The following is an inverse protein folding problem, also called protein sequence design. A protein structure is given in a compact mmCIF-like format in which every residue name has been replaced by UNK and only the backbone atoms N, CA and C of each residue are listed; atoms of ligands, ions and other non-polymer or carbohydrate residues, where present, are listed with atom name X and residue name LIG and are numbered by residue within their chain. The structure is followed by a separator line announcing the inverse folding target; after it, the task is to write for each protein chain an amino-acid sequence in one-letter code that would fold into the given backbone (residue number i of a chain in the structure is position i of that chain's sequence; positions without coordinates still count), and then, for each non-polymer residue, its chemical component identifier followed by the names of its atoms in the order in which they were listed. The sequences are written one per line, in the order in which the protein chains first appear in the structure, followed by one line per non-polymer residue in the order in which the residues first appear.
data_IF_865450638486
#
_entry.id   IF_865450638486
#
_cell.length_a   1.000
_cell.length_b   1.000
_cell.length_c   1.000
_cell.angle_alpha   90.00
_cell.angle_beta   90.00
_cell.angle_gamma   90.00
#
_symmetry.space_group_name_H-M   'P 1'
#
loop_
_entity.id
_entity.type
_entity.pdbx_description
1 polymer ?
#
# COMPACT_ATOMS: atom_id res chain seq x y z
N UNK A 1 -4.97 -1.70 11.82
CA UNK A 1 -3.99 -0.82 11.33
C UNK A 1 -2.79 -1.49 11.31
N UNK A 2 -2.05 -0.79 10.43
CA UNK A 2 -0.86 -1.25 9.99
C UNK A 2 0.25 0.33 10.11
N UNK A 3 1.30 0.07 11.00
CA UNK A 3 2.54 1.21 10.85
C UNK A 3 3.71 0.68 9.63
N UNK A 4 3.83 1.59 8.41
CA UNK A 4 4.65 1.47 7.63
C UNK A 4 5.84 1.79 7.61
N UNK A 5 7.57 1.31 7.48
CA UNK A 5 8.42 2.04 7.79
C UNK A 5 9.41 1.83 6.43
N UNK A 6 9.64 3.18 5.88
CA UNK A 6 10.48 3.06 4.86
C UNK A 6 11.75 2.01 5.00
N UNK A 7 12.05 0.98 4.37
CA UNK A 7 13.63 0.59 4.06
C UNK A 7 13.91 1.16 2.99
N UNK A 8 13.36 0.78 2.17
CA UNK A 8 14.33 1.65 0.64
C UNK A 8 12.81 1.93 -0.15
N UNK A 9 13.03 3.88 -0.29
CA UNK A 9 11.67 4.67 -1.22
C UNK A 9 12.61 4.86 -2.63
N UNK A 10 11.86 5.05 -3.54
CA UNK A 10 12.10 5.38 -5.06
C UNK A 10 11.42 6.90 -4.46
N UNK A 11 12.10 7.95 -5.64
CA UNK A 11 12.23 9.31 -5.85
C UNK A 11 10.72 9.95 -5.70
N UNK A 12 9.73 9.19 -6.23
CA UNK A 12 8.18 10.05 -5.76
C UNK A 12 8.01 9.62 -4.73
N UNK A 13 8.16 8.98 -3.45
CA UNK A 13 8.12 8.88 -2.32
C UNK A 13 9.27 9.51 -1.39
N UNK A 14 9.67 11.02 -1.97
CA UNK A 14 10.91 11.58 -1.35
C UNK A 14 10.42 12.02 -0.18
N UNK A 15 10.85 11.51 0.81
CA UNK A 15 11.17 11.46 2.32
C UNK A 15 10.83 12.67 3.27
N UNK A 16 9.76 13.05 3.32
CA UNK A 16 9.19 13.81 4.50
C UNK A 16 8.49 12.75 5.61
N UNK A 17 9.00 11.70 5.08
CA UNK A 17 8.13 10.36 6.21
C UNK A 17 8.63 9.94 7.03
N UNK A 18 8.69 9.21 8.28
CA UNK A 18 9.81 8.46 9.13
C UNK A 18 8.49 7.24 8.68
N UNK A 19 7.61 7.60 8.87
CA UNK A 19 6.87 6.36 8.93
C UNK A 19 5.45 6.49 8.11
N UNK A 20 4.48 5.60 7.70
CA UNK A 20 2.61 5.70 7.77
C UNK A 20 2.01 4.81 8.29
N UNK A 21 0.98 5.60 8.68
CA UNK A 21 -0.22 5.01 9.82
C UNK A 21 -0.51 4.34 8.70
N UNK A 22 -1.50 3.22 8.59
CA UNK A 22 -2.50 2.58 7.15
C UNK A 22 -3.86 2.19 8.19
N UNK A 23 -4.92 3.20 7.60
CA UNK A 23 -6.41 2.07 8.14
C UNK A 23 -6.83 1.55 7.07
N UNK A 24 -8.07 0.75 7.25
CA UNK A 24 -8.75 0.02 6.39
C UNK A 24 -10.10 -0.52 7.33
N UNK A 25 -10.73 0.14 6.20
CA UNK A 25 -12.44 0.06 6.57
C UNK A 25 -13.43 -0.25 4.93
N UNK A 26 -14.21 -1.21 5.32
CA UNK A 26 -14.79 -1.65 4.58
C UNK A 26 -15.58 -0.61 3.85
N UNK A 27 -16.15 0.39 3.77
CA UNK A 27 -16.61 1.10 3.40
C UNK A 27 -15.98 3.05 3.53
N UNK A 28 -16.46 3.84 2.75
CA UNK A 28 -16.52 4.98 3.35
C UNK A 28 -17.47 5.51 4.09
N UNK A 29 -18.21 5.37 4.42
CA UNK A 29 -19.51 5.24 5.48
C UNK A 29 -19.02 4.86 7.23
N UNK A 30 -18.33 3.52 6.95
CA UNK A 30 -17.41 3.08 7.70
C UNK A 30 -16.40 4.17 8.83
N UNK A 31 -15.86 4.25 7.47
CA UNK A 31 -14.63 4.91 7.78
C UNK A 31 -15.18 6.30 8.46
N UNK A 32 -15.61 7.01 7.93
CA UNK A 32 -16.83 8.53 8.62
C UNK A 32 -17.01 8.05 9.95
N UNK A 33 -17.91 7.56 10.02
CA UNK A 33 -18.20 7.04 11.48
C UNK A 33 -17.17 6.69 12.36
N UNK A 34 -16.38 5.95 12.17
CA UNK A 34 -15.48 5.64 13.49
C UNK A 34 -14.21 6.74 13.33
N UNK A 35 -13.96 7.31 12.60
CA UNK A 35 -13.25 8.37 12.90
C UNK A 35 -13.61 9.89 13.23
N UNK A 36 -15.07 9.77 13.17
CA UNK A 36 -15.67 10.89 13.87
C UNK A 36 -16.52 10.56 15.76
N UNK A 37 -16.26 9.05 15.94
CA UNK A 37 -16.96 8.70 16.93
C UNK A 37 -15.03 9.03 18.03
N UNK A 38 -14.36 8.27 17.15
CA UNK A 38 -12.99 8.44 17.67
C UNK A 38 -12.42 9.86 17.84
N UNK A 39 -12.58 10.77 17.03
CA UNK A 39 -12.51 12.48 17.82
C UNK A 39 -13.57 12.39 18.77
N UNK A 40 -14.63 12.00 18.96
CA UNK A 40 -15.81 12.62 19.81
C UNK A 40 -14.91 11.80 21.12
N UNK A 41 -14.59 10.57 21.17
CA UNK A 41 -14.49 9.96 22.43
C UNK A 41 -12.80 10.55 22.88
N UNK A 42 -12.22 11.14 22.49
CA UNK A 42 -10.87 11.07 22.90
C UNK A 42 -10.77 13.12 23.16
N UNK A 43 -11.74 13.69 23.33
CA UNK A 43 -11.81 15.56 23.44
C UNK A 43 -11.12 15.94 22.11
N UNK A 44 -11.13 15.61 21.09
CA UNK A 44 -10.04 15.89 19.89
C UNK A 44 -8.97 15.44 19.95
N UNK A 45 -8.11 16.60 19.68
CA UNK A 45 -6.36 16.83 19.72
C UNK A 45 -6.17 16.46 20.90
N UNK A 46 -6.73 16.55 22.13
CA UNK A 46 -5.63 16.58 23.65
C UNK A 46 -5.73 15.29 23.66
N UNK A 47 -6.90 13.53 23.50
CA UNK A 47 -5.95 12.89 23.79
C UNK A 47 -5.11 11.94 22.87
N UNK A 48 -4.71 12.90 21.93
CA UNK A 48 -3.73 11.72 21.16
C UNK A 48 -2.23 12.34 21.73
N UNK A 49 -1.62 11.47 21.97
CA UNK A 49 -0.47 11.32 22.49
C UNK A 49 0.71 11.04 20.89
N UNK A 50 -0.24 10.22 20.14
CA UNK A 50 0.72 10.32 18.87
C UNK A 50 1.35 11.61 18.26
N UNK A 51 0.73 12.91 18.38
CA UNK A 51 1.33 14.47 18.28
C UNK A 51 2.23 14.70 18.94
N UNK A 52 2.60 14.48 20.50
CA UNK A 52 3.91 14.57 20.96
C UNK A 52 4.74 13.75 20.64
N UNK A 53 4.91 12.77 19.84
CA UNK A 53 6.07 12.05 19.08
C UNK A 53 5.78 12.11 17.80
N UNK A 54 5.16 12.47 16.62
CA UNK A 54 4.55 12.40 15.75
C UNK A 54 4.43 13.76 14.95
N UNK A 55 4.78 14.10 13.84
CA UNK A 55 3.97 15.48 13.39
C UNK A 55 3.87 14.61 11.92
N UNK A 56 2.27 14.53 12.03
CA UNK A 56 1.36 13.94 10.90
C UNK A 56 1.18 15.25 10.01
N UNK A 57 1.43 16.07 9.95
CA UNK A 57 0.90 17.47 9.27
C UNK A 57 -0.51 17.23 8.77
N UNK A 58 -0.68 17.99 7.54
CA UNK A 58 -1.93 17.30 6.35
C UNK A 58 -1.97 16.57 5.54
N UNK A 59 -1.17 15.43 5.91
CA UNK A 59 -1.03 14.78 4.45
C UNK A 59 -1.83 13.27 5.00
N UNK A 60 -3.04 13.64 5.23
CA UNK A 60 -4.55 12.47 4.99
C UNK A 60 -3.99 12.00 3.49
N UNK A 61 -4.24 10.80 3.05
CA UNK A 61 -4.82 10.39 2.28
C UNK A 61 -5.63 9.42 2.36
N UNK A 62 -6.85 9.60 1.48
CA UNK A 62 -7.61 8.51 1.10
C UNK A 62 -7.63 7.70 0.09
N UNK A 63 -7.62 6.51 -0.25
CA UNK A 63 -7.77 5.62 -1.61
C UNK A 63 -8.61 4.63 -1.35
N UNK A 64 -9.58 4.41 -2.38
CA UNK A 64 -9.63 3.15 -3.05
C UNK A 64 -8.80 2.08 -3.25
N UNK A 65 -9.08 0.65 -2.20
CA UNK A 65 -8.04 -0.76 -2.60
C UNK A 65 -9.10 -1.82 -2.69
N UNK A 66 -8.69 -2.68 -3.89
CA UNK A 66 -9.08 -3.06 -4.17
C UNK A 66 -7.66 -4.79 -3.88
N UNK A 67 -8.07 -5.55 -3.88
CA UNK A 67 -7.78 -6.91 -3.22
C UNK A 67 -7.15 -7.71 -4.30
N UNK A 68 -6.26 -7.92 -5.29
CA UNK A 68 -6.03 -8.60 -6.45
C UNK A 68 -5.53 -9.84 -6.19
N UNK A 69 -5.57 -9.82 -4.82
CA UNK A 69 -4.99 -11.53 -3.91
C UNK A 69 -5.36 -11.03 -2.98
N UNK A 70 -6.71 -12.43 -1.95
CA UNK A 70 -6.67 -12.22 -0.53
C UNK A 70 -5.89 -12.78 0.14
N UNK A 71 -5.60 -12.77 1.57
CA UNK A 71 -4.94 -13.40 2.52
C UNK A 71 -4.97 -14.93 2.15
N UNK A 72 -4.03 -15.33 2.35
CA UNK A 72 -4.03 -16.66 1.94
C UNK A 72 -4.06 -17.49 3.01
N UNK A 73 -4.40 -16.98 4.09
CA UNK A 73 -4.95 -17.36 5.52
C UNK A 73 -3.92 -17.66 6.22
N UNK A 74 -3.86 -18.23 7.60
CA UNK A 74 -1.79 -18.51 8.61
C UNK A 74 -2.31 -17.22 9.20
N UNK A 75 -1.19 -16.90 10.36
CA UNK A 75 -0.33 -16.33 11.24
C UNK A 75 -0.41 -15.10 10.49
N UNK A 76 -0.66 -13.99 11.11
CA UNK A 76 -0.01 -12.67 10.25
C UNK A 76 1.62 -12.36 11.08
N UNK A 77 2.64 -12.33 10.48
CA UNK A 77 3.93 -12.12 10.95
C UNK A 77 3.44 -10.79 11.75
N UNK A 78 4.32 -10.31 12.73
CA UNK A 78 4.28 -9.48 13.37
C UNK A 78 4.67 -7.79 12.58
N UNK A 79 5.84 -8.67 11.80
CA UNK A 79 6.60 -7.80 10.50
C UNK A 79 6.43 -8.23 9.37
N UNK A 80 5.77 -7.99 8.35
CA UNK A 80 5.89 -8.25 7.02
C UNK A 80 6.67 -7.36 5.95
N UNK A 81 7.70 -7.85 5.27
CA UNK A 81 8.02 -7.29 4.34
C UNK A 81 7.27 -7.10 3.20
N UNK A 82 6.99 -5.60 2.14
CA UNK A 82 6.10 -5.20 1.45
C UNK A 82 6.71 -4.05 -0.03
N UNK A 83 6.26 -4.71 -0.91
CA UNK A 83 6.89 -3.90 -2.05
C UNK A 83 5.70 -3.08 -2.43
N UNK A 84 5.77 -1.77 -2.84
CA UNK A 84 5.21 -0.83 -3.66
C UNK A 84 5.58 -0.40 -5.02
N UNK A 85 4.76 -0.44 -5.68
CA UNK A 85 4.76 0.07 -7.12
C UNK A 85 4.06 1.60 -7.48
N UNK A 86 4.22 2.74 -8.14
CA UNK A 86 3.19 3.25 -8.51
C UNK A 86 3.36 3.99 -9.97
N UNK A 87 2.25 3.64 -10.46
CA UNK A 87 1.92 3.30 -12.23
C UNK A 87 1.34 4.18 -12.52
N UNK A 88 1.80 4.65 -13.61
CA UNK A 88 0.75 5.61 -14.88
C UNK A 88 0.27 4.52 -15.74
N UNK A 89 -1.22 4.92 -15.89
CA UNK A 89 -1.94 4.03 -16.87
C UNK A 89 -1.81 5.17 -18.24
N UNK A 90 -1.02 4.32 -19.02
CA UNK A 90 -0.82 4.96 -20.47
C UNK A 90 -2.32 4.48 -21.36
N UNK A 91 -3.42 4.90 -21.36
CA UNK A 91 -4.49 4.16 -21.41
C UNK A 91 -5.47 3.07 -21.25
N UNK A 92 -4.47 2.49 -20.62
CA UNK A 92 -4.69 1.61 -20.03
C UNK A 92 -6.08 1.84 -18.80
N UNK A 93 -7.18 1.43 -18.45
CA UNK A 93 -8.41 1.51 -17.69
C UNK A 93 -7.94 0.55 -16.19
N UNK A 94 -8.28 0.94 -15.03
CA UNK A 94 -8.17 0.88 -13.95
C UNK A 94 -8.84 -0.52 -13.61
N UNK A 95 -9.89 -0.81 -14.17
CA UNK A 95 -10.55 -2.27 -14.10
C UNK A 95 -9.34 -2.88 -15.24
N UNK A 96 -8.80 -3.17 -15.68
CA UNK A 96 -7.92 -3.59 -16.31
C UNK A 96 -6.73 -4.28 -15.71
N UNK A 97 -6.30 -2.99 -15.18
CA UNK A 97 -5.04 -2.94 -13.91
C UNK A 97 -5.52 -3.71 -12.67
N UNK A 98 -6.77 -3.35 -12.45
CA UNK A 98 -7.12 -4.28 -11.28
C UNK A 98 -7.14 -6.07 -11.91
N UNK A 99 -7.69 -6.47 -12.58
CA UNK A 99 -7.54 -7.87 -13.25
C UNK A 99 -6.05 -8.11 -13.71
N UNK A 100 -5.20 -7.44 -14.03
CA UNK A 100 -3.81 -8.08 -14.34
C UNK A 100 -3.23 -7.97 -12.80
N UNK A 101 -3.47 -7.41 -11.48
CA UNK A 101 -2.83 -7.54 -10.68
C UNK A 101 -2.87 -8.83 -10.00
N UNK A 102 -3.87 -9.79 -10.49
CA UNK A 102 -4.55 -10.63 -10.14
C UNK A 102 -3.32 -11.71 -10.71
N UNK A 103 -2.46 -11.37 -11.28
CA UNK A 103 -1.73 -12.33 -11.92
C UNK A 103 -0.55 -12.16 -11.00
N UNK A 104 -0.02 -11.38 -10.12
CA UNK A 104 0.64 -10.99 -9.18
C UNK A 104 1.36 -11.96 -8.99
N UNK A 105 0.98 -13.07 -8.10
CA UNK A 105 1.25 -13.83 -7.59
C UNK A 105 2.01 -14.95 -8.24
N UNK A 106 1.50 -15.43 -9.32
CA UNK A 106 2.21 -16.22 -10.41
C UNK A 106 3.57 -15.61 -10.72
N UNK A 107 4.08 -14.36 -11.13
CA UNK A 107 5.17 -13.61 -10.86
C UNK A 107 5.60 -13.49 -9.65
N UNK A 108 5.50 -13.53 -8.46
CA UNK A 108 6.13 -12.83 -7.42
C UNK A 108 5.95 -14.32 -6.35
N UNK A 109 5.38 -15.26 -6.41
CA UNK A 109 5.12 -16.46 -6.44
C UNK A 109 4.66 -16.69 -5.09
N UNK A 110 4.70 -18.02 -4.48
CA UNK A 110 3.79 -18.13 -3.27
C UNK A 110 3.30 -17.46 -2.06
N UNK A 111 4.66 -16.86 -1.83
CA UNK A 111 4.73 -16.16 -0.47
C UNK A 111 4.52 -15.23 -0.42
N UNK A 112 3.69 -14.58 -1.74
CA UNK A 112 2.56 -13.18 -1.69
C UNK A 112 1.44 -13.72 -0.52
N UNK A 113 1.35 -13.26 -0.07
CA UNK A 113 0.42 -13.16 1.34
C UNK A 113 -0.69 -12.25 0.67
N UNK A 114 -0.87 -10.53 0.08
CA UNK A 114 -1.75 -9.90 -0.22
C UNK A 114 -1.26 -9.40 -0.94
N UNK A 115 -2.24 -8.93 -2.31
CA UNK A 115 -1.82 -8.08 -3.11
C UNK A 115 -2.60 -7.16 -3.58
N UNK A 116 -2.60 -5.64 -3.80
CA UNK A 116 -3.89 -4.91 -3.87
C UNK A 116 -3.22 -3.91 -4.64
N UNK A 117 -4.24 -3.07 -5.69
CA UNK A 117 -4.14 -1.66 -6.01
C UNK A 117 -4.93 -1.13 -5.38
N UNK A 118 -4.26 -0.25 -5.26
CA UNK A 118 -4.42 1.18 -4.53
C UNK A 118 -4.75 2.84 -5.72
N UNK A 119 -6.20 3.11 -5.90
CA UNK A 119 -6.15 4.32 -6.85
C UNK A 119 -6.51 5.50 -5.28
N UNK A 120 -5.90 7.06 -5.57
CA UNK A 120 -5.65 7.81 -4.33
C UNK A 120 -7.40 8.21 -5.04
N UNK A 121 -8.34 8.93 -4.05
CA UNK A 121 -9.46 9.38 -4.24
C UNK A 121 -9.28 10.68 -3.63
N UNK A 122 -8.76 10.99 -2.02
CA UNK A 122 -9.00 12.22 -2.09
C UNK A 122 -7.40 12.43 -0.83
N UNK A 123 -7.41 13.92 -1.04
CA UNK A 123 -6.10 14.15 -0.17
C UNK A 123 -4.65 13.88 -0.86
N UNK A 124 -3.39 14.60 -0.50
CA UNK A 124 -2.13 14.37 -0.57
C UNK A 124 -1.91 15.83 -1.58
N UNK A 125 -0.30 16.03 -1.69
CA UNK A 125 0.04 17.21 -2.21
C UNK A 125 -0.72 17.62 -3.71
N UNK A 126 -1.41 16.84 -4.18
CA UNK A 126 -1.18 16.98 -5.69
C UNK A 126 -2.88 16.27 -6.18
N UNK A 127 -3.29 16.60 -7.03
CA UNK A 127 -4.65 15.93 -7.35
C UNK A 127 -4.36 14.85 -7.98
N UNK A 128 -5.57 13.78 -7.44
CA UNK A 128 -5.93 12.42 -8.16
C UNK A 128 -5.86 11.63 -9.15
N UNK A 129 -4.98 11.82 -10.06
CA UNK A 129 -4.85 11.43 -11.53
C UNK A 129 -5.30 10.13 -11.71
N UNK A 130 -6.67 10.17 -12.78
CA UNK A 130 -7.28 8.83 -12.92
C UNK A 130 -6.48 8.09 -13.72
N UNK A 131 -5.21 8.23 -14.19
CA UNK A 131 -4.00 7.79 -14.52
C UNK A 131 -3.35 6.72 -13.95
N UNK A 132 -3.24 7.12 -12.48
CA UNK A 132 -2.07 6.54 -11.57
C UNK A 132 -2.79 5.81 -10.84
N UNK A 133 -2.16 4.18 -10.73
CA UNK A 133 -2.45 3.49 -9.57
C UNK A 133 -1.23 3.11 -8.73
N UNK A 134 -1.18 2.86 -7.31
CA UNK A 134 -0.04 2.45 -6.93
C UNK A 134 -0.35 0.82 -6.65
N UNK A 135 0.76 0.17 -6.94
CA UNK A 135 0.37 -2.11 -6.08
C UNK A 135 1.05 -1.84 -4.90
N UNK A 136 0.54 -2.83 -4.38
CA UNK A 136 1.23 -3.16 -3.42
C UNK A 136 1.19 -5.19 -3.41
N UNK A 137 2.60 -5.66 -2.89
CA UNK A 137 2.52 -7.44 -2.46
C UNK A 137 2.81 -6.90 -1.62
N UNK A 138 2.83 -7.79 0.15
CA UNK A 138 2.34 -8.30 1.36
C UNK A 138 3.41 -9.67 1.36
N UNK A 139 4.43 -10.01 1.89
CA UNK A 139 4.55 -11.04 1.51
C UNK A 139 4.88 -11.86 2.95
N UNK A 140 5.01 -12.90 3.15
CA UNK A 140 4.63 -14.23 4.17
C UNK A 140 6.12 -14.18 5.24
N UNK A 141 7.05 -14.02 4.45
CA UNK A 141 8.51 -14.15 5.03
C UNK A 141 9.39 -12.96 4.47
N UNK A 142 10.83 -12.73 5.27
CA UNK A 142 12.21 -12.23 4.21
C UNK A 142 12.38 -12.89 3.21
N UNK A 143 12.26 -14.71 3.34
CA UNK A 143 12.72 -15.43 2.31
C UNK A 143 11.94 -15.70 1.27
N UNK A 144 10.96 -15.22 1.03
CA UNK A 144 9.53 -15.19 0.32
C UNK A 144 9.82 -14.06 -0.39
N UNK A 145 10.44 -12.86 0.26
CA UNK A 145 10.14 -11.52 -0.60
C UNK A 145 11.40 -11.76 -1.30
N UNK A 146 12.91 -12.05 -0.32
CA UNK A 146 14.54 -12.36 -1.40
C UNK A 146 13.46 -12.93 -3.11
N UNK A 147 13.01 -14.47 -2.55
CA UNK A 147 12.67 -15.24 -4.45
C UNK A 147 12.17 -14.57 -5.00
N UNK A 148 11.02 -13.53 -4.53
CA UNK A 148 10.40 -12.30 -5.35
C UNK A 148 11.38 -11.09 -6.07
N UNK A 149 12.61 -10.78 -5.27
CA UNK A 149 13.36 -10.67 -5.94
C UNK A 149 13.90 -10.42 -7.04
N UNK A 150 14.64 -11.99 -6.74
CA UNK A 150 15.19 -12.84 -7.69
C UNK A 150 14.48 -13.22 -8.81
N UNK A 151 13.27 -13.44 -8.68
CA UNK A 151 12.68 -13.48 -9.77
C UNK A 151 12.32 -11.94 -10.93
N UNK A 152 11.89 -11.29 -10.09
CA UNK A 152 12.17 -9.97 -10.52
C UNK A 152 13.26 -9.70 -11.57
N UNK A 153 14.78 -9.77 -10.92
CA UNK A 153 16.02 -9.59 -11.48
C UNK A 153 16.34 -10.32 -12.60
N UNK A 154 15.68 -12.00 -11.89
CA UNK A 154 16.08 -12.62 -13.59
C UNK A 154 14.84 -12.30 -14.61
N UNK A 155 13.98 -11.71 -15.05
CA UNK A 155 13.12 -11.05 -15.87
C UNK A 155 12.71 -10.14 -15.66
N UNK A 156 13.64 -9.08 -15.81
CA UNK A 156 13.82 -7.66 -15.92
C UNK A 156 14.20 -7.54 -17.82
N UNK A 157 12.85 -6.80 -18.30
CA UNK A 157 12.64 -6.95 -19.95
C UNK A 157 13.41 -5.30 -19.94
N UNK A 158 14.01 -5.36 -21.14
CA UNK A 158 14.26 -3.77 -21.65
C UNK A 158 12.93 -3.11 -21.80
N UNK A 159 13.03 -1.98 -21.58
CA UNK A 159 11.69 -0.76 -21.57
C UNK A 159 11.17 -0.88 -23.19
N UNK A 160 9.91 -1.60 -23.01
CA UNK A 160 8.72 -0.81 -24.11
C UNK A 160 8.10 0.22 -24.62
N UNK A 161 8.18 0.88 -25.29
CA UNK A 161 7.26 1.76 -25.37
C UNK A 161 6.32 1.59 -25.21
N UNK A 162 5.52 0.73 -26.18
CA UNK A 162 4.19 0.56 -26.02
C UNK A 162 3.31 -0.46 -25.04
N UNK A 163 3.96 -0.69 -23.78
CA UNK A 163 3.38 -0.84 -22.56
C UNK A 163 2.52 -0.07 -22.14
N UNK A 164 1.33 0.11 -22.00
CA UNK A 164 0.59 0.38 -21.28
C UNK A 164 0.56 0.60 -20.12
N UNK A 165 1.52 0.65 -19.50
CA UNK A 165 1.74 0.82 -18.26
C UNK A 165 3.32 1.21 -17.90
N UNK A 166 3.44 2.33 -17.11
CA UNK A 166 4.64 3.01 -16.82
C UNK A 166 4.72 2.55 -15.53
N UNK A 167 5.92 2.04 -14.38
CA UNK A 167 5.81 2.12 -13.23
C UNK A 167 7.39 2.50 -13.24
N UNK A 168 7.30 3.26 -11.88
CA UNK A 168 8.29 3.80 -11.40
C UNK A 168 9.49 2.37 -10.39
N UNK A 169 10.50 2.98 -10.18
CA UNK A 169 11.22 1.88 -9.13
C UNK A 169 10.23 1.83 -7.61
N UNK A 170 10.47 0.13 -8.02
CA UNK A 170 9.28 -0.45 -6.32
C UNK A 170 10.65 0.55 -5.42
N UNK A 171 9.46 0.27 -4.08
CA UNK A 171 9.82 0.91 -3.03
C UNK A 171 10.03 -0.31 -1.67
N UNK A 172 10.43 -0.40 -1.14
CA UNK A 172 10.64 -1.39 -0.02
C UNK A 172 10.23 -0.73 1.42
N UNK A 173 9.36 -1.71 2.14
CA UNK A 173 8.73 -1.38 3.04
C UNK A 173 8.37 -3.02 4.47
N UNK A 174 8.94 -2.21 5.77
CA UNK A 174 8.32 -3.36 6.83
C UNK A 174 6.82 -3.13 7.44
N UNK A 175 6.27 -3.44 7.19
CA UNK A 175 4.82 -3.31 7.65
C UNK A 175 4.71 -3.96 8.76
N UNK A 176 4.55 -3.41 9.86
CA UNK A 176 3.77 -3.80 11.08
C UNK A 176 2.46 -3.91 11.53
N UNK A 177 2.19 -4.94 12.29
CA UNK A 177 0.72 -5.11 12.41
C UNK A 177 0.69 -4.28 13.51
N UNK A 178 -0.39 -3.02 13.76
CA UNK A 178 -0.71 -2.75 15.31
C UNK A 178 -1.80 -3.03 15.91
N UNK A 179 -2.50 -3.58 14.97
CA UNK A 179 -4.42 -4.02 15.18
C UNK A 179 -4.90 -4.44 14.47
N UNK A 180 -4.79 -6.07 14.61
CA UNK A 180 -6.71 -6.58 13.70
C UNK A 180 -7.30 -6.37 14.86
N UNK A 181 -8.88 -6.47 13.68
CA UNK A 181 -9.71 -6.50 14.24
C UNK A 181 -10.42 -8.47 14.58
N UNK A 182 -10.15 -9.05 15.37
CA UNK A 182 -10.58 -10.70 15.71
C UNK A 182 -12.51 -10.33 15.00
N UNK A 183 -12.55 -11.33 14.05
CA UNK A 183 -13.93 -11.09 12.78
C UNK A 183 -14.50 -11.88 13.82
#
# INVERSE_FOLDING_TARGET
AILREPLAVSGDFQNDWDFVVAFYYPSYADMVEKRTAFRSRTGGAEGYRLRDVADCGDRIRINNVWFALESSGGPIPEVAPSMALNCELNGLSLSRAISNAGNIRNFLGSEVRQAFVINRMFGGPSMPQNSQVGYRAIFNSSDGFAEAVDRITDNIQPPNPDNPQTCNVGSLWADHLIFARDN
#
